data_IF_817698912832
#
_entry.id   IF_817698912832
#
_cell.length_a   1.000
_cell.length_b   1.000
_cell.length_c   1.000
_cell.angle_alpha   90.00
_cell.angle_beta   90.00
_cell.angle_gamma   90.00
#
_symmetry.space_group_name_H-M   'P 1'
#
loop_
_entity.id
_entity.type
_entity.pdbx_description
1 polymer ?
#
# COMPACT_ATOMS: atom_id res chain seq x y z
N UNK A 1 2.52 -2.50 7.63
CA UNK A 1 3.71 -3.23 7.82
C UNK A 1 3.71 -5.15 8.70
N UNK A 2 3.18 -5.40 9.49
CA UNK A 2 2.16 -6.85 9.65
C UNK A 2 2.25 -7.74 8.53
N UNK A 3 1.19 -7.41 7.76
CA UNK A 3 0.76 -8.56 6.43
C UNK A 3 2.17 -8.22 5.83
N UNK A 4 2.74 -7.66 5.38
CA UNK A 4 4.29 -7.58 4.43
C UNK A 4 5.29 -8.44 5.49
N UNK A 5 4.93 -8.08 6.42
CA UNK A 5 6.57 -9.00 7.23
C UNK A 5 6.30 -10.15 7.41
N UNK A 6 4.81 -10.63 7.70
CA UNK A 6 4.49 -12.04 7.40
C UNK A 6 4.52 -12.73 6.22
N UNK A 7 4.10 -11.92 5.01
CA UNK A 7 4.73 -12.81 3.64
C UNK A 7 6.01 -12.58 3.15
N UNK A 8 6.85 -11.60 3.88
CA UNK A 8 8.03 -11.82 3.14
C UNK A 8 8.91 -12.64 4.37
N UNK A 9 8.29 -13.10 5.22
CA UNK A 9 8.44 -13.79 6.57
C UNK A 9 9.87 -13.16 7.16
N UNK A 10 9.76 -11.88 7.68
CA UNK A 10 10.49 -11.11 8.24
C UNK A 10 10.03 -11.27 9.57
N UNK A 11 10.84 -11.75 10.19
CA UNK A 11 10.84 -11.73 11.70
C UNK A 11 11.81 -10.97 12.34
N UNK A 12 13.18 -10.71 11.92
CA UNK A 12 14.10 -10.03 12.68
C UNK A 12 14.68 -8.83 11.32
N UNK A 13 15.01 -7.31 11.70
CA UNK A 13 15.42 -6.40 10.93
C UNK A 13 16.55 -7.15 9.59
N UNK A 14 17.72 -8.15 10.11
CA UNK A 14 18.23 -8.47 9.00
C UNK A 14 17.79 -9.08 7.96
N UNK A 15 16.51 -9.12 7.85
CA UNK A 15 15.70 -10.54 7.08
C UNK A 15 14.97 -9.21 5.63
N UNK A 16 15.34 -8.13 6.07
CA UNK A 16 14.77 -7.23 5.21
C UNK A 16 15.12 -7.20 4.27
N UNK A 17 15.04 -7.05 3.08
CA UNK A 17 16.14 -7.48 1.74
C UNK A 17 15.33 -6.81 0.80
N UNK A 18 16.07 -6.20 -0.41
CA UNK A 18 15.50 -5.82 -1.36
C UNK A 18 14.90 -7.37 -2.45
N UNK A 19 15.52 -8.29 -2.60
CA UNK A 19 15.07 -9.37 -2.91
C UNK A 19 14.27 -10.13 -2.23
N UNK A 20 14.29 -9.65 -1.23
CA UNK A 20 12.81 -10.77 -0.24
C UNK A 20 11.55 -10.04 -0.56
N UNK A 21 11.48 -8.29 -0.22
CA UNK A 21 10.34 -7.22 -1.03
C UNK A 21 10.07 -7.82 -2.70
N UNK A 22 11.14 -8.03 -3.32
CA UNK A 22 11.07 -8.24 -4.92
C UNK A 22 10.33 -9.25 -5.02
N UNK A 23 10.89 -10.24 -4.74
CA UNK A 23 10.18 -11.65 -4.83
C UNK A 23 8.59 -11.45 -4.50
N UNK A 24 8.15 -11.10 -2.86
CA UNK A 24 6.94 -11.06 -2.32
C UNK A 24 5.76 -10.11 -3.75
N UNK A 25 6.77 -9.39 -4.27
CA UNK A 25 6.17 -8.18 -4.88
C UNK A 25 5.26 -8.93 -6.74
N UNK A 26 6.49 -9.81 -6.93
CA UNK A 26 6.03 -10.66 -8.18
C UNK A 26 4.81 -11.64 -7.78
N UNK A 27 4.99 -12.14 -6.89
CA UNK A 27 3.74 -12.80 -6.07
C UNK A 27 2.33 -12.11 -6.09
N UNK A 28 2.33 -10.81 -6.09
CA UNK A 28 1.00 -9.92 -5.67
C UNK A 28 0.64 -10.06 -7.15
N UNK A 29 0.18 -10.73 -8.19
CA UNK A 29 -0.52 -10.53 -9.50
C UNK A 29 -2.00 -10.11 -8.61
N UNK A 30 -2.67 -9.99 -7.96
CA UNK A 30 -3.57 -9.69 -7.46
C UNK A 30 -3.74 -7.80 -7.02
N UNK A 31 -2.60 -7.28 -6.70
CA UNK A 31 -2.98 -6.00 -6.01
C UNK A 31 -2.43 -5.06 -7.16
N UNK A 32 -3.15 -4.12 -7.24
CA UNK A 32 -3.00 -3.02 -7.96
C UNK A 32 -1.71 -2.34 -7.81
N UNK A 33 -1.00 -2.16 -8.71
CA UNK A 33 0.32 -1.16 -8.49
C UNK A 33 0.47 -0.33 -7.68
N UNK A 34 -0.92 0.68 -7.85
CA UNK A 34 -1.15 1.10 -6.57
C UNK A 34 -0.81 0.91 -5.01
N UNK A 35 -1.28 -0.25 -4.54
CA UNK A 35 -1.09 -0.70 -3.24
C UNK A 35 -0.05 -1.34 -2.95
N UNK A 36 0.44 -2.04 -4.27
CA UNK A 36 1.96 -3.01 -3.82
C UNK A 36 3.13 -1.44 -3.46
N UNK A 37 2.69 -0.16 -4.56
CA UNK A 37 3.55 0.98 -3.99
C UNK A 37 3.36 1.38 -2.53
N UNK A 38 2.21 1.22 -1.68
CA UNK A 38 1.81 1.89 -0.86
C UNK A 38 2.68 0.62 0.68
N UNK A 39 2.52 -0.25 0.05
CA UNK A 39 3.35 -1.32 0.88
C UNK A 39 5.10 -0.80 0.92
N UNK A 40 5.30 -0.51 -0.02
CA UNK A 40 6.59 -0.16 0.27
C UNK A 40 7.12 1.24 0.66
N UNK A 41 5.92 2.17 -0.03
CA UNK A 41 6.41 2.96 0.97
C UNK A 41 6.01 3.13 2.44
N UNK A 42 5.41 2.54 3.23
CA UNK A 42 5.30 2.19 4.25
C UNK A 42 6.25 1.84 5.12
N UNK A 43 6.87 0.68 4.03
CA UNK A 43 8.41 -0.01 4.53
C UNK A 43 9.48 1.09 4.32
N UNK A 44 9.36 1.61 3.81
CA UNK A 44 10.46 2.31 3.16
C UNK A 44 10.51 3.73 4.96
N UNK A 45 9.50 4.25 4.72
CA UNK A 45 9.33 5.19 6.23
C UNK A 45 9.94 4.15 7.41
N UNK A 46 9.42 3.49 7.75
CA UNK A 46 9.67 2.36 8.78
C UNK A 46 11.28 2.31 8.96
N UNK A 47 11.92 1.57 7.82
CA UNK A 47 12.91 1.75 7.72
C UNK A 47 14.10 2.97 8.19
N UNK A 48 13.45 4.01 7.32
CA UNK A 48 13.93 5.69 7.32
C UNK A 48 13.66 6.03 8.80
N UNK A 49 12.93 5.62 9.60
CA UNK A 49 12.83 6.00 10.79
C UNK A 49 13.68 5.20 11.42
N UNK A 50 13.79 3.64 11.29
CA UNK A 50 15.02 3.24 12.05
C UNK A 50 16.45 3.68 11.95
N UNK A 51 16.74 3.98 10.56
CA UNK A 51 17.93 4.76 10.71
C UNK A 51 18.24 5.73 11.12
N UNK A 52 17.00 6.95 11.17
CA UNK A 52 17.06 8.14 12.03
C UNK A 52 17.39 7.83 13.47
N UNK A 53 16.95 6.22 13.88
CA UNK A 53 17.23 6.14 15.72
C UNK A 53 18.33 5.70 15.44
N UNK A 54 19.20 5.43 14.80
CA UNK A 54 21.04 4.12 14.64
C UNK A 54 20.67 2.99 14.60
N UNK A 55 19.31 2.65 14.47
CA UNK A 55 19.10 1.00 14.50
C UNK A 55 19.44 0.18 13.44
N UNK A 56 18.93 1.03 12.24
CA UNK A 56 19.40 0.21 11.05
C UNK A 56 19.63 1.09 9.51
N UNK A 57 20.23 0.99 8.77
CA UNK A 57 20.21 1.43 7.61
C UNK A 57 18.64 1.18 6.95
N UNK A 58 18.31 1.91 5.68
CA UNK A 58 17.45 1.79 4.91
C UNK A 58 17.38 0.12 3.77
N UNK A 59 17.36 -0.70 3.80
CA UNK A 59 17.71 -1.63 3.16
C UNK A 59 16.73 -2.18 1.85
N UNK A 60 15.70 -1.02 1.99
CA UNK A 60 14.84 -0.95 0.77
C UNK A 60 15.15 0.24 -0.20
N UNK A 61 16.34 1.10 0.08
CA UNK A 61 16.46 2.47 -0.25
C UNK A 61 16.71 1.75 -2.46
N UNK A 62 17.09 1.42 -2.71
CA UNK A 62 17.53 0.71 -4.02
C UNK A 62 16.03 0.42 -5.07
N UNK A 63 15.10 0.04 -4.10
CA UNK A 63 13.70 -0.49 -4.11
C UNK A 63 12.97 0.91 -5.28
N UNK A 64 12.63 0.23 -6.62
CA UNK A 64 12.16 1.26 -7.65
C UNK A 64 10.47 1.03 -7.37
N UNK A 65 9.78 1.59 -7.56
CA UNK A 65 8.03 2.10 -7.54
C UNK A 65 7.99 1.26 -8.68
N UNK A 66 6.42 0.59 -8.71
CA UNK A 66 6.20 0.22 -9.74
C UNK A 66 5.25 1.13 -10.69
N UNK A 67 5.75 1.19 -12.04
CA UNK A 67 4.78 2.30 -12.93
C UNK A 67 3.46 2.09 -12.10
N UNK A 68 2.54 2.88 -12.31
CA UNK A 68 1.44 3.21 -12.22
C UNK A 68 0.45 4.06 -13.16
N UNK A 69 1.21 4.24 -14.44
CA UNK A 69 0.46 4.79 -15.23
C UNK A 69 -0.25 3.76 -16.30
N UNK A 70 -1.28 3.96 -16.66
CA UNK A 70 -2.42 2.70 -17.50
C UNK A 70 -3.16 1.83 -16.25
N UNK A 71 -3.06 2.00 -15.11
CA UNK A 71 -3.17 0.95 -14.38
C UNK A 71 -4.67 1.69 -13.39
N UNK A 72 -5.23 2.48 -13.82
CA UNK A 72 -6.43 2.99 -12.84
C UNK A 72 -7.56 2.03 -12.98
N UNK A 73 -7.61 1.31 -12.02
CA UNK A 73 -9.04 -0.18 -11.93
C UNK A 73 -10.01 1.02 -11.32
N UNK A 74 -10.11 2.25 -11.09
CA UNK A 74 -10.98 2.76 -10.92
C UNK A 74 -11.17 4.27 -10.97
N UNK A 75 -12.24 4.63 -11.90
CA UNK A 75 -12.47 6.07 -12.13
C UNK A 75 -13.25 6.69 -10.93
N UNK A 76 -12.37 7.66 -10.54
CA UNK A 76 -13.32 8.26 -9.18
C UNK A 76 -13.98 9.83 -10.03
N UNK A 77 -15.47 9.44 -10.95
CA UNK A 77 -16.14 9.93 -11.37
C UNK A 77 -17.18 10.77 -10.28
N UNK A 78 -17.69 12.27 -10.12
CA UNK A 78 -18.35 12.94 -9.63
C UNK A 78 -19.73 12.22 -9.07
N UNK A 79 -20.33 12.10 -8.69
CA UNK A 79 -21.90 12.20 -8.64
C UNK A 79 -22.66 12.78 -9.05
N UNK A 80 -23.67 12.24 -10.07
CA UNK A 80 -24.85 13.34 -10.51
C UNK A 80 -25.54 13.60 -9.51
N UNK A 81 -26.46 14.74 -9.50
CA UNK A 81 -27.63 15.09 -8.16
C UNK A 81 -29.07 14.10 -8.07
N UNK A 82 -28.89 13.31 -9.23
CA UNK A 82 -29.87 12.26 -9.10
C UNK A 82 -29.30 11.09 -8.11
N UNK A 83 -27.57 10.98 -8.43
CA UNK A 83 -27.38 9.97 -7.23
C UNK A 83 -26.96 10.59 -6.00
N UNK A 84 -26.82 11.82 -5.83
CA UNK A 84 -27.07 12.19 -4.32
C UNK A 84 -28.20 11.87 -3.40
N UNK A 85 -28.95 12.56 -3.96
CA UNK A 85 -30.51 12.48 -4.44
C UNK A 85 -31.19 10.95 -3.45
N UNK A 86 -30.58 10.05 -4.67
CA UNK A 86 -31.02 8.79 -3.97
C UNK A 86 -29.89 8.36 -2.58
N UNK A 87 -28.96 8.99 -2.93
CA UNK A 87 -28.10 8.46 -1.45
C UNK A 87 -28.50 9.23 -0.48
N UNK A 88 -29.52 10.16 -0.23
CA UNK A 88 -29.72 10.90 0.61
C UNK A 88 -30.83 10.53 1.31
N UNK A 89 -32.11 9.66 0.41
CA UNK A 89 -33.22 9.13 0.94
C UNK A 89 -32.89 7.87 1.60
N UNK A 90 -32.06 7.24 1.25
CA UNK A 90 -31.97 6.25 2.04
C UNK A 90 -30.73 5.74 3.66
N UNK A 91 -29.45 7.75 3.82
CA UNK A 91 -29.00 7.90 4.64
C UNK A 91 -30.17 8.31 5.78
N UNK A 92 -31.21 9.24 5.34
CA UNK A 92 -32.21 9.52 6.35
C UNK A 92 -33.21 9.27 7.10
N UNK A 93 -33.31 7.57 7.08
CA UNK A 93 -34.39 6.28 7.40
C UNK A 93 -33.38 6.06 8.41
N UNK A 94 -32.11 5.84 9.06
CA UNK A 94 -31.51 5.32 10.53
C UNK A 94 -31.59 6.67 11.17
N UNK A 95 -32.34 7.86 11.13
CA UNK A 95 -32.18 9.00 11.84
C UNK A 95 -33.80 9.38 12.11
N UNK A 96 -34.14 8.40 13.43
CA UNK A 96 -35.74 8.60 14.11
C UNK A 96 -35.38 7.70 15.01
#
# INVERSE_FOLDING_TARGET
MKRLSEECGWKYLRQVTADSFEAWRKKQANLAARTVNEYQNTASLFLNWLARKGCAENLLRSVVKVSTKGNKTYERRAFSLAEVERLLAVAGRDSA
#
